data_IF_876956766911
#
_entry.id   IF_876956766911
#
_cell.length_a   1.000
_cell.length_b   1.000
_cell.length_c   1.000
_cell.angle_alpha   90.00
_cell.angle_beta   90.00
_cell.angle_gamma   90.00
#
_symmetry.space_group_name_H-M   'P 1'
#
loop_
_entity.id
_entity.type
_entity.pdbx_description
1 polymer ?
#
# COMPACT_ATOMS: atom_id res chain seq x y z
N UNK A 1 29.71 -10.30 7.56
CA UNK A 1 28.72 -9.81 6.84
C UNK A 1 28.16 -8.33 6.84
N UNK A 2 28.39 -7.75 6.73
CA UNK A 2 28.64 -6.41 7.01
C UNK A 2 27.80 -5.63 6.88
N UNK A 3 27.08 -4.86 8.04
CA UNK A 3 25.78 -4.47 8.32
C UNK A 3 26.37 -2.45 7.66
N UNK A 4 27.07 -2.11 7.32
CA UNK A 4 27.90 -1.42 6.76
C UNK A 4 27.64 -0.41 5.54
N UNK A 5 27.14 -0.78 4.72
CA UNK A 5 26.53 -0.88 3.39
C UNK A 5 24.96 0.58 3.21
N UNK A 6 24.13 0.25 4.06
CA UNK A 6 23.23 1.05 4.32
C UNK A 6 23.04 2.51 4.27
N UNK A 7 24.37 3.34 5.26
CA UNK A 7 24.84 4.26 5.69
C UNK A 7 25.55 5.34 4.66
N UNK A 8 25.97 4.42 3.49
CA UNK A 8 26.98 4.84 2.59
C UNK A 8 26.30 5.02 1.58
N UNK A 9 25.47 4.54 1.44
CA UNK A 9 24.59 4.92 0.12
C UNK A 9 23.58 6.39 0.06
N UNK A 10 23.75 6.67 1.31
CA UNK A 10 22.59 7.51 1.76
C UNK A 10 23.53 9.11 1.81
N UNK A 11 24.91 8.82 2.46
CA UNK A 11 25.65 9.65 2.47
C UNK A 11 26.18 10.31 1.30
N UNK A 12 26.26 9.51 -0.10
CA UNK A 12 26.96 9.53 -1.21
C UNK A 12 25.88 10.28 -1.86
N UNK A 13 24.47 10.12 -1.66
CA UNK A 13 23.78 10.86 -2.47
C UNK A 13 23.59 12.39 -1.90
N UNK A 14 23.60 12.83 -0.35
CA UNK A 14 23.52 13.75 0.14
C UNK A 14 24.71 14.76 -0.12
N UNK A 15 25.90 13.87 -0.02
CA UNK A 15 27.39 14.71 -0.54
C UNK A 15 27.53 15.19 -1.95
N UNK A 16 26.96 14.16 -2.97
CA UNK A 16 26.80 14.64 -4.34
C UNK A 16 25.78 15.59 -4.97
N UNK A 17 25.03 15.19 -3.87
CA UNK A 17 23.65 16.77 -4.38
C UNK A 17 24.26 18.23 -3.39
N UNK A 18 25.18 18.27 -2.03
CA UNK A 18 25.78 19.37 -1.74
C UNK A 18 26.69 19.77 -2.86
N UNK A 19 27.73 19.04 -3.14
CA UNK A 19 28.56 19.02 -3.97
C UNK A 19 28.16 20.51 -5.20
N UNK A 20 26.95 19.88 -5.73
CA UNK A 20 25.83 20.68 -7.10
C UNK A 20 24.91 21.67 -6.35
N UNK A 21 26.04 22.51 -5.30
CA UNK A 21 25.10 23.55 -4.49
C UNK A 21 23.75 23.45 -4.55
N UNK A 22 22.67 22.52 -5.13
CA UNK A 22 21.41 22.16 -4.30
C UNK A 22 20.98 22.17 -3.25
N UNK A 23 19.82 23.49 -2.64
CA UNK A 23 19.34 23.69 -1.48
C UNK A 23 18.59 22.12 -0.88
N UNK A 24 18.87 21.67 0.18
CA UNK A 24 18.49 20.20 0.68
C UNK A 24 16.51 20.05 0.08
N UNK A 25 15.47 21.10 0.35
CA UNK A 25 14.40 20.99 0.04
C UNK A 25 14.66 20.36 -1.88
N UNK A 26 15.17 20.98 -2.94
CA UNK A 26 15.38 20.56 -3.92
C UNK A 26 16.08 18.96 -3.58
N UNK A 27 17.12 19.08 -2.95
CA UNK A 27 17.70 17.44 -3.08
C UNK A 27 16.55 16.25 -2.97
N UNK A 28 15.72 16.60 -1.73
CA UNK A 28 14.86 15.59 -0.96
C UNK A 28 13.74 15.69 -3.07
N UNK A 29 13.17 16.94 -3.31
CA UNK A 29 12.08 16.81 -3.78
C UNK A 29 12.52 16.08 -5.32
N UNK A 30 13.47 15.95 -5.85
CA UNK A 30 14.16 15.78 -7.21
C UNK A 30 14.60 14.49 -7.30
N UNK A 31 15.44 13.91 -6.31
CA UNK A 31 16.33 13.28 -5.69
C UNK A 31 15.81 11.99 -5.28
N UNK A 32 15.76 12.14 -3.91
CA UNK A 32 14.91 11.14 -2.99
C UNK A 32 13.66 10.93 -2.69
N UNK A 33 12.75 12.08 -3.06
CA UNK A 33 11.31 11.24 -3.43
C UNK A 33 10.77 10.52 -4.68
N UNK A 34 11.47 10.82 -5.55
CA UNK A 34 11.19 9.74 -6.29
C UNK A 34 12.13 8.59 -6.81
N UNK A 35 12.96 8.15 -6.13
CA UNK A 35 13.77 7.31 -5.63
C UNK A 35 12.63 6.48 -4.39
N UNK A 36 12.51 7.32 -3.55
CA UNK A 36 11.33 6.15 -2.74
C UNK A 36 10.16 6.07 -2.57
N UNK A 37 9.45 6.98 -4.03
CA UNK A 37 8.17 6.90 -4.26
C UNK A 37 7.43 5.14 -4.56
N UNK A 38 8.58 4.31 -5.34
CA UNK A 38 7.96 2.72 -5.50
C UNK A 38 7.89 2.15 -3.72
N UNK A 39 8.57 2.17 -3.37
CA UNK A 39 8.47 1.75 -1.68
C UNK A 39 7.52 2.99 -0.68
N UNK A 40 7.02 4.22 -1.04
CA UNK A 40 5.69 4.71 -0.38
C UNK A 40 5.05 3.78 -1.39
N UNK A 41 4.43 4.02 -2.36
CA UNK A 41 3.46 3.56 -3.19
C UNK A 41 2.79 1.62 -2.86
N UNK A 42 4.20 0.68 -2.75
CA UNK A 42 4.22 -0.74 -2.34
C UNK A 42 3.77 -0.21 -0.60
N UNK A 43 4.18 0.63 -0.12
CA UNK A 43 3.39 0.17 1.65
C UNK A 43 2.39 0.92 1.78
N UNK A 44 1.95 1.71 0.94
CA UNK A 44 0.16 2.55 0.63
C UNK A 44 -0.39 1.35 0.71
N UNK A 45 0.08 0.52 -0.56
CA UNK A 45 -1.23 -0.74 -1.16
C UNK A 45 -1.03 -1.91 -0.32
N UNK A 46 -0.02 -2.06 0.41
CA UNK A 46 0.30 -3.07 1.29
C UNK A 46 -1.02 -2.72 3.02
N UNK A 47 -0.91 -2.02 3.36
CA UNK A 47 -1.52 -0.80 4.39
C UNK A 47 -2.83 -0.90 4.00
N UNK A 48 -2.99 -0.38 3.07
CA UNK A 48 -4.91 -0.23 2.24
C UNK A 48 -5.52 -1.77 2.39
N UNK A 49 -4.88 -2.79 1.53
CA UNK A 49 -5.51 -4.09 2.15
C UNK A 49 -4.89 -4.36 3.43
N UNK A 50 -4.26 -3.76 4.17
CA UNK A 50 -5.01 -4.76 5.74
C UNK A 50 -6.14 -4.20 6.12
N UNK A 51 -6.00 -2.77 6.39
CA UNK A 51 -7.25 -1.66 6.61
C UNK A 51 -8.54 -2.53 6.02
N UNK A 52 -8.69 -2.71 4.75
CA UNK A 52 -9.62 -3.20 4.29
C UNK A 52 -10.62 -4.66 4.76
N UNK A 53 -9.34 -5.60 4.62
CA UNK A 53 -9.88 -6.73 5.60
C UNK A 53 -9.56 -6.58 6.93
N UNK A 54 -9.86 -5.39 7.66
CA UNK A 54 -10.16 -5.89 9.31
C UNK A 54 -11.67 -5.10 9.55
N UNK A 55 -12.19 -6.34 9.16
CA UNK A 55 -13.71 -5.93 10.37
C UNK A 55 -13.82 -6.05 11.46
N UNK A 56 -12.86 -6.89 12.36
CA UNK A 56 -12.81 -6.68 13.83
C UNK A 56 -13.30 -5.04 14.03
N UNK A 57 -12.21 -4.38 14.21
CA UNK A 57 -11.94 -3.04 14.17
C UNK A 57 -13.42 -1.96 13.66
N UNK A 58 -13.55 -2.24 12.32
CA UNK A 58 -15.07 -1.57 12.01
C UNK A 58 -16.19 -1.94 12.45
N UNK A 59 -16.33 -3.25 12.89
CA UNK A 59 -17.52 -3.74 13.51
C UNK A 59 -17.83 -2.87 15.14
N UNK A 60 -16.81 -2.82 15.69
CA UNK A 60 -17.01 -1.69 16.75
C UNK A 60 -17.23 -0.20 16.82
N UNK A 61 -16.75 0.27 15.55
CA UNK A 61 -17.17 1.38 15.09
C UNK A 61 -18.34 1.72 14.16
N UNK A 62 -19.07 0.59 13.50
CA UNK A 62 -20.46 0.36 12.83
C UNK A 62 -21.32 0.76 13.60
N UNK A 63 -22.34 2.01 12.50
CA UNK A 63 -23.88 2.25 13.17
C UNK A 63 -24.57 1.29 11.84
N UNK A 64 -25.78 1.51 12.62
CA UNK A 64 -27.05 0.86 11.37
C UNK A 64 -26.77 1.88 10.49
N UNK A 65 -26.64 2.97 10.02
CA UNK A 65 -26.38 4.03 9.23
C UNK A 65 -25.24 3.86 8.31
N UNK A 66 -23.93 3.35 9.22
CA UNK A 66 -22.36 3.61 8.80
C UNK A 66 -21.84 2.17 8.86
N UNK A 67 -22.03 1.20 7.66
CA UNK A 67 -21.82 -0.45 7.74
C UNK A 67 -21.06 -0.05 6.63
N UNK A 68 -19.38 -0.90 6.39
CA UNK A 68 -18.41 -1.12 5.74
C UNK A 68 -18.84 -2.08 4.86
N UNK A 69 -18.74 -2.12 3.89
CA UNK A 69 -19.11 -3.84 2.74
C UNK A 69 -18.56 -5.06 3.65
N UNK A 70 -17.71 -4.76 3.95
CA UNK A 70 -17.27 -6.80 5.25
C UNK A 70 -18.15 -6.68 6.01
N UNK A 71 -18.69 -5.96 7.09
CA UNK A 71 -19.63 -5.83 7.92
C UNK A 71 -20.99 -5.95 7.62
N UNK A 72 -21.27 -5.38 6.44
CA UNK A 72 -22.24 -5.61 5.96
C UNK A 72 -22.98 -7.30 5.65
N UNK A 73 -21.42 -7.57 4.73
CA UNK A 73 -21.77 -9.19 3.92
C UNK A 73 -21.64 -10.23 5.68
N UNK A 74 -21.06 -9.68 6.34
CA UNK A 74 -20.84 -10.49 7.69
C UNK A 74 -21.83 -10.61 8.38
N UNK A 75 -22.70 -9.46 8.17
CA UNK A 75 -24.28 -9.51 9.09
C UNK A 75 -25.22 -9.68 8.36
N UNK A 76 -25.30 -10.40 6.97
CA UNK A 76 -26.46 -10.58 5.94
C UNK A 76 -26.07 -12.01 6.17
N UNK A 77 -24.75 -12.67 6.45
CA UNK A 77 -24.47 -14.48 6.35
C UNK A 77 -25.09 -14.23 7.63
N UNK A 78 -25.16 -14.03 8.98
CA UNK A 78 -25.71 -14.69 10.22
C UNK A 78 -27.29 -14.59 10.49
N UNK A 79 -27.83 -13.59 9.16
CA UNK A 79 -29.63 -13.84 9.13
C UNK A 79 -29.62 -14.26 8.28
N UNK A 80 -29.18 -14.50 6.99
CA UNK A 80 -29.31 -15.99 6.25
C UNK A 80 -28.55 -16.29 4.83
N UNK A 81 -28.41 -17.31 4.85
CA UNK A 81 -27.30 -17.36 3.42
C UNK A 81 -28.26 -16.94 1.82
N UNK A 82 -27.65 -16.18 1.03
CA UNK A 82 -28.65 -16.03 -0.34
C UNK A 82 -27.92 -15.69 -1.13
N UNK A 83 -28.13 -16.56 -2.65
CA UNK A 83 -27.04 -15.85 -4.04
C UNK A 83 -26.47 -14.76 -4.11
N UNK A 84 -27.14 -13.74 -3.30
CA UNK A 84 -26.56 -12.42 -3.33
C UNK A 84 -25.20 -12.44 -2.76
N UNK A 85 -25.39 -12.88 -1.36
CA UNK A 85 -24.11 -12.86 -0.65
C UNK A 85 -22.87 -13.41 -1.11
N UNK A 86 -23.12 -14.20 -1.69
CA UNK A 86 -22.18 -15.24 -2.74
C UNK A 86 -21.68 -14.56 -3.55
N UNK A 87 -22.46 -13.84 -4.43
CA UNK A 87 -21.77 -13.06 -5.28
C UNK A 87 -20.98 -11.69 -5.15
N UNK A 88 -20.95 -10.91 -3.61
CA UNK A 88 -20.76 -9.89 -3.26
C UNK A 88 -19.42 -10.95 -2.26
N UNK A 89 -19.10 -11.99 -1.73
CA UNK A 89 -18.05 -12.81 -1.65
C UNK A 89 -17.12 -12.77 -2.91
N UNK A 90 -17.59 -13.39 -3.69
CA UNK A 90 -16.06 -13.79 -5.08
C UNK A 90 -16.08 -12.27 -5.26
N UNK A 91 -16.42 -10.80 -5.70
CA UNK A 91 -16.41 -9.56 -5.69
C UNK A 91 -15.28 -9.44 -4.65
N UNK A 92 -15.74 -9.40 -3.48
CA UNK A 92 -14.43 -9.00 -2.43
C UNK A 92 -12.90 -9.85 -2.56
N UNK A 93 -13.24 -11.26 -2.27
CA UNK A 93 -11.86 -12.40 -2.68
C UNK A 93 -11.14 -11.29 -4.35
N UNK A 94 -11.95 -11.17 -5.54
CA UNK A 94 -11.56 -10.58 -6.68
C UNK A 94 -11.02 -9.37 -6.45
N UNK A 95 -10.53 -8.34 -5.37
CA UNK A 95 -10.59 -7.33 -5.20
C UNK A 95 -9.93 -7.82 -4.46
N UNK A 96 -9.62 -8.22 -3.05
CA UNK A 96 -8.80 -8.32 -1.88
C UNK A 96 -7.70 -9.49 -2.80
N UNK A 97 -7.64 -9.94 -3.46
CA UNK A 97 -6.30 -10.57 -4.38
C UNK A 97 -5.62 -9.85 -5.53
N UNK A 98 -6.79 -9.22 -6.67
CA UNK A 98 -5.87 -8.02 -7.60
C UNK A 98 -5.32 -6.87 -6.84
N UNK A 99 -5.66 -6.63 -6.03
CA UNK A 99 -5.10 -4.98 -5.30
C UNK A 99 -3.34 -5.68 -5.29
N UNK A 100 -3.33 -6.83 -4.16
CA UNK A 100 -1.59 -7.08 -3.98
C UNK A 100 -0.66 -7.76 -5.23
N UNK A 101 -1.87 -8.19 -5.80
CA UNK A 101 -0.99 -8.78 -7.43
C UNK A 101 -0.65 -7.75 -8.04
N UNK A 102 -1.40 -6.50 -8.33
CA UNK A 102 -1.31 -5.55 -9.10
C UNK A 102 -0.58 -4.65 -8.86
N UNK A 103 -0.09 -4.12 -7.68
CA UNK A 103 0.62 -3.37 -6.21
C UNK A 103 2.36 -4.21 -6.82
N UNK A 104 2.56 -6.03 -7.04
CA UNK A 104 3.67 -6.44 -7.06
C UNK A 104 3.63 -6.33 -8.77
N UNK A 105 2.82 -6.63 -9.60
CA UNK A 105 3.44 -6.47 -11.04
C UNK A 105 3.54 -5.08 -11.21
N UNK A 106 3.16 -4.10 -10.76
CA UNK A 106 3.23 -2.22 -11.12
C UNK A 106 4.79 -1.67 -10.23
N UNK A 107 5.19 -2.40 -8.88
CA UNK A 107 6.46 -2.27 -8.70
C UNK A 107 7.34 -3.52 -9.22
N UNK A 108 7.35 -4.23 -9.70
CA UNK A 108 8.01 -4.66 -10.68
C UNK A 108 8.36 -4.21 -12.01
N UNK A 109 7.52 -3.55 -12.56
CA UNK A 109 7.58 -2.86 -13.62
C UNK A 109 8.34 -1.56 -13.40
N UNK A 110 8.03 -0.97 -12.15
CA UNK A 110 9.22 0.47 -12.22
C UNK A 110 10.48 -0.01 -11.47
N UNK A 111 10.75 -0.71 -11.21
CA UNK A 111 12.27 -1.41 -10.83
C UNK A 111 12.88 -1.59 -12.31
N UNK A 112 12.51 -2.21 -13.11
CA UNK A 112 12.73 -2.29 -14.49
C UNK A 112 12.96 -1.12 -15.47
N UNK A 113 12.63 0.05 -14.73
CA UNK A 113 12.84 1.43 -15.44
C UNK A 113 13.98 2.20 -14.50
N UNK A 114 14.91 1.48 -14.77
CA UNK A 114 16.49 2.28 -14.68
C UNK A 114 17.52 2.34 -15.79
N UNK A 115 17.73 2.76 -16.69
CA UNK A 115 19.22 3.31 -17.16
C UNK A 115 20.42 3.25 -16.26
#
# INVERSE_FOLDING_TARGET
>A
MSRHGWWALSKEYEEAAKTLGANAFHTFRDVTFPLLLPAILAGALFSFTISFDDITATLFWATAQNQTVPVKIFSMLRNSISPEINALGAVMIVLTVATPLLAGYLSRKFSKIKP
#
